data_IF_607103865525
#
_entry.id   IF_607103865525
#
_cell.length_a   1.000
_cell.length_b   1.000
_cell.length_c   1.000
_cell.angle_alpha   90.00
_cell.angle_beta   90.00
_cell.angle_gamma   90.00
#
_symmetry.space_group_name_H-M   'P 1'
#
loop_
_entity.id
_entity.type
_entity.pdbx_description
1 polymer ?
#
# COMPACT_ATOMS: atom_id res chain seq x y z
N UNK A 1 35.09 -53.08 11.48
CA UNK A 1 34.17 -52.94 11.75
C UNK A 1 33.68 -51.90 12.54
N UNK A 2 33.08 -50.87 11.84
CA UNK A 2 32.19 -49.38 12.26
C UNK A 2 31.57 -48.94 11.27
N UNK A 3 30.69 -49.02 10.86
CA UNK A 3 29.44 -48.38 9.51
C UNK A 3 29.01 -47.43 9.87
N UNK A 4 29.71 -46.29 9.64
CA UNK A 4 28.65 -44.51 9.64
C UNK A 4 28.19 -44.43 8.64
N UNK A 5 26.32 -44.61 9.24
CA UNK A 5 25.84 -44.18 8.34
C UNK A 5 25.76 -42.30 8.18
N UNK A 6 25.98 -42.12 6.79
CA UNK A 6 25.35 -40.22 6.74
C UNK A 6 23.67 -40.03 5.92
N UNK A 7 23.29 -39.82 7.21
CA UNK A 7 21.86 -39.82 6.54
C UNK A 7 22.08 -37.77 5.85
N UNK A 8 21.73 -38.43 4.34
CA UNK A 8 21.24 -37.29 3.42
C UNK A 8 20.16 -36.74 3.61
N UNK A 9 19.97 -35.61 4.51
CA UNK A 9 18.89 -34.69 4.39
C UNK A 9 18.24 -34.05 2.75
N UNK A 10 17.36 -34.90 2.48
CA UNK A 10 16.67 -34.53 1.19
C UNK A 10 16.03 -32.68 1.05
N UNK A 11 17.09 -31.82 0.62
CA UNK A 11 16.08 -30.96 0.69
C UNK A 11 15.25 -30.81 -0.54
N UNK A 12 13.89 -30.56 -0.25
CA UNK A 12 13.01 -30.39 -1.57
C UNK A 12 12.81 -29.41 -1.88
N UNK A 13 12.80 -28.74 -3.43
CA UNK A 13 12.42 -27.99 -3.76
C UNK A 13 11.15 -27.94 -4.79
N UNK A 14 10.26 -27.31 -3.43
CA UNK A 14 8.82 -27.27 -3.67
C UNK A 14 7.90 -26.46 -3.02
N UNK A 15 8.12 -25.22 -3.08
CA UNK A 15 7.11 -24.26 -2.51
C UNK A 15 7.07 -22.64 -3.26
N UNK A 16 8.42 -22.33 -4.14
CA UNK A 16 8.27 -20.80 -4.34
C UNK A 16 7.90 -20.18 -6.06
N UNK A 17 6.69 -20.90 -6.22
CA UNK A 17 5.95 -20.81 -7.58
C UNK A 17 5.04 -20.08 -7.57
N UNK A 18 3.62 -20.15 -6.28
CA UNK A 18 2.06 -20.35 -6.95
C UNK A 18 1.90 -19.26 -6.22
N UNK A 19 2.08 -18.14 -6.35
CA UNK A 19 1.46 -16.96 -5.63
C UNK A 19 1.29 -15.54 -6.91
N UNK A 20 2.18 -15.46 -8.07
CA UNK A 20 1.74 -14.26 -8.60
C UNK A 20 0.58 -14.46 -9.17
N UNK A 21 -0.37 -15.37 -9.18
CA UNK A 21 -1.50 -15.40 -10.29
C UNK A 21 -2.86 -14.28 -8.97
N UNK A 22 -2.49 -14.16 -8.49
CA UNK A 22 -3.82 -13.52 -7.48
C UNK A 22 -3.83 -11.81 -7.50
N UNK A 23 -2.86 -11.09 -8.41
CA UNK A 23 -2.78 -9.74 -8.39
C UNK A 23 -2.79 -9.53 -9.50
N UNK A 24 -3.88 -10.01 -10.51
CA UNK A 24 -4.07 -10.02 -12.02
C UNK A 24 -5.25 -9.84 -12.34
N UNK A 25 -6.19 -10.02 -10.95
CA UNK A 25 -7.88 -10.18 -10.92
C UNK A 25 -8.36 -8.80 -11.01
N UNK A 26 -7.33 -7.75 -10.69
CA UNK A 26 -8.28 -6.19 -10.22
C UNK A 26 -7.54 -5.82 -11.09
N UNK A 27 -7.28 -5.33 -12.06
CA UNK A 27 -6.86 -4.16 -12.85
C UNK A 27 -6.86 -4.90 -14.34
N UNK A 28 -8.12 -4.73 -14.60
CA UNK A 28 -8.97 -4.63 -16.22
C UNK A 28 -8.11 -3.04 -16.77
N UNK A 29 -7.80 -3.08 -17.77
CA UNK A 29 -6.68 -2.81 -18.45
C UNK A 29 -7.23 -1.15 -18.93
N UNK A 30 -6.95 0.39 -18.43
CA UNK A 30 -7.72 1.63 -19.35
C UNK A 30 -6.94 1.63 -20.31
N UNK A 31 -7.56 1.23 -21.57
CA UNK A 31 -7.19 1.98 -23.26
C UNK A 31 -7.10 3.40 -23.09
N UNK A 32 -5.91 3.41 -23.88
CA UNK A 32 -5.94 4.67 -24.41
C UNK A 32 -6.86 5.85 -24.75
N UNK A 33 -7.58 6.74 -24.74
CA UNK A 33 -8.14 7.36 -25.29
C UNK A 33 -7.69 8.87 -25.42
N UNK A 34 -7.03 9.05 -26.01
CA UNK A 34 -6.47 10.93 -26.31
C UNK A 34 -7.68 11.48 -27.38
N UNK A 35 -8.48 11.79 -27.46
CA UNK A 35 -9.32 12.90 -27.85
C UNK A 35 -9.91 14.26 -27.06
N UNK A 36 -9.68 15.23 -27.01
CA UNK A 36 -9.78 16.53 -28.03
C UNK A 36 -11.53 16.89 -28.22
N UNK A 37 -11.35 18.26 -27.93
CA UNK A 37 -12.55 19.05 -28.19
C UNK A 37 -13.71 19.34 -27.16
N UNK A 38 -13.61 20.70 -26.33
CA UNK A 38 -14.45 21.85 -26.81
C UNK A 38 -15.92 21.57 -26.41
N UNK A 39 -16.51 21.91 -24.78
CA UNK A 39 -18.07 22.69 -25.03
C UNK A 39 -17.88 23.12 -23.47
N UNK A 40 -18.00 24.21 -23.72
CA UNK A 40 -18.42 25.25 -22.82
C UNK A 40 -19.97 25.25 -23.13
N UNK A 41 -20.83 24.61 -21.96
CA UNK A 41 -21.82 24.55 -21.65
C UNK A 41 -22.12 25.22 -20.42
N UNK A 42 -22.43 26.79 -20.56
CA UNK A 42 -23.86 27.17 -19.07
C UNK A 42 -24.69 26.03 -19.72
N UNK A 43 -25.19 25.88 -18.36
CA UNK A 43 -26.89 25.99 -18.06
C UNK A 43 -27.35 25.82 -16.37
N UNK A 44 -27.56 26.59 -16.22
CA UNK A 44 -29.18 26.76 -15.35
C UNK A 44 -28.93 26.39 -13.98
N UNK A 45 -28.58 27.55 -12.86
CA UNK A 45 -28.67 27.50 -11.71
C UNK A 45 -30.52 27.51 -11.57
N UNK A 46 -30.79 26.04 -10.60
CA UNK A 46 -32.22 25.90 -10.04
C UNK A 46 -31.99 26.87 -9.02
N UNK A 47 -33.18 28.01 -9.19
CA UNK A 47 -33.34 28.74 -7.99
C UNK A 47 -34.21 27.67 -7.75
N UNK A 48 -33.74 26.61 -5.85
CA UNK A 48 -34.92 26.50 -5.22
C UNK A 48 -35.64 27.76 -4.69
N UNK A 49 -37.48 27.47 -4.86
CA UNK A 49 -38.22 28.41 -4.21
C UNK A 49 -38.29 27.87 -2.79
N UNK A 50 -37.85 28.91 -2.10
CA UNK A 50 -37.91 28.67 -0.50
C UNK A 50 -39.18 28.93 0.14
N UNK A 51 -40.54 27.85 -0.09
CA UNK A 51 -41.93 28.19 0.61
C UNK A 51 -41.45 28.50 1.38
N UNK A 52 -41.74 28.97 2.35
CA UNK A 52 -41.99 29.98 3.50
C UNK A 52 -42.99 28.93 4.43
N UNK A 53 -42.94 28.09 5.24
CA UNK A 53 -43.78 27.75 6.04
C UNK A 53 -44.07 28.35 6.90
N UNK A 54 -45.65 29.14 6.70
CA UNK A 54 -46.32 29.77 7.65
C UNK A 54 -46.72 29.26 8.93
N UNK A 55 -45.90 29.20 10.22
CA UNK A 55 -46.26 28.59 11.12
C UNK A 55 -47.01 29.93 11.82
N UNK A 56 -48.21 29.13 11.88
CA UNK A 56 -49.25 29.79 12.80
C UNK A 56 -48.66 29.87 14.34
N UNK A 57 -49.06 30.94 14.82
CA UNK A 57 -48.52 31.10 16.05
C UNK A 57 -49.77 30.82 16.66
N UNK A 58 -50.61 30.00 17.24
CA UNK A 58 -51.40 29.86 18.29
C UNK A 58 -51.22 29.93 19.59
N UNK A 59 -51.02 31.19 19.91
CA UNK A 59 -50.93 31.76 20.90
C UNK A 59 -52.14 31.40 22.57
N UNK A 60 -51.99 30.26 22.87
CA UNK A 60 -52.56 29.67 24.13
C UNK A 60 -52.46 29.81 24.93
N UNK A 61 -52.07 31.16 25.82
CA UNK A 61 -52.12 30.97 26.99
C UNK A 61 -52.36 30.10 27.90
N UNK A 62 -52.05 29.26 28.52
CA UNK A 62 -52.44 28.57 29.84
C UNK A 62 -51.82 28.69 30.69
N UNK A 63 -51.91 29.51 31.78
CA UNK A 63 -51.37 29.76 33.34
C UNK A 63 -51.37 28.14 33.73
N UNK A 64 -50.21 27.78 34.25
CA UNK A 64 -50.38 26.71 35.29
C UNK A 64 -49.56 25.20 34.70
N UNK A 65 -48.34 25.27 33.81
CA UNK A 65 -47.73 24.03 33.91
C UNK A 65 -46.12 24.54 34.30
N UNK A 66 -45.80 24.23 35.82
CA UNK A 66 -44.51 23.85 35.62
C UNK A 66 -43.97 22.65 35.62
N UNK A 67 -43.57 22.38 34.34
CA UNK A 67 -43.24 21.09 34.06
C UNK A 67 -41.71 20.57 34.65
N UNK A 68 -41.68 20.01 35.81
CA UNK A 68 -40.26 19.78 36.26
C UNK A 68 -38.88 19.51 35.54
N UNK A 69 -38.55 20.66 35.76
CA UNK A 69 -37.14 20.81 35.09
C UNK A 69 -36.01 20.27 34.90
N UNK A 70 -36.03 19.06 36.20
CA UNK A 70 -34.71 18.04 35.83
C UNK A 70 -35.61 16.88 35.14
N UNK A 71 -36.63 16.82 34.72
CA UNK A 71 -37.03 15.44 33.54
C UNK A 71 -36.30 16.76 32.46
N UNK A 72 -36.30 17.64 32.17
CA UNK A 72 -36.14 17.68 30.41
C UNK A 72 -34.61 17.85 30.78
N UNK A 73 -33.85 18.38 31.61
CA UNK A 73 -32.07 18.30 32.15
C UNK A 73 -31.86 16.91 31.88
N UNK A 74 -32.35 15.85 32.13
CA UNK A 74 -32.34 14.54 32.34
C UNK A 74 -32.00 14.05 31.01
N UNK A 75 -33.16 13.95 30.23
CA UNK A 75 -33.38 13.84 28.80
C UNK A 75 -32.42 14.25 27.85
N UNK A 76 -31.91 15.97 28.03
CA UNK A 76 -30.92 16.43 26.90
C UNK A 76 -29.08 15.97 27.56
N UNK A 77 -28.97 15.58 28.93
CA UNK A 77 -27.95 15.11 29.41
C UNK A 77 -27.78 13.68 28.71
N UNK A 78 -28.52 12.83 29.15
CA UNK A 78 -28.99 11.34 28.33
C UNK A 78 -29.02 11.22 26.59
N UNK A 79 -29.11 12.01 25.87
CA UNK A 79 -28.85 12.40 24.45
C UNK A 79 -27.60 12.62 24.41
N UNK A 80 -26.92 13.91 25.13
CA UNK A 80 -25.98 14.24 25.06
C UNK A 80 -24.63 13.04 25.08
N UNK A 81 -25.15 12.27 26.25
CA UNK A 81 -24.14 11.39 26.76
C UNK A 81 -24.08 9.96 25.47
N UNK A 82 -25.26 9.95 25.19
CA UNK A 82 -25.56 8.66 24.13
C UNK A 82 -24.70 9.01 22.72
N UNK A 83 -24.79 10.70 22.66
CA UNK A 83 -24.15 11.34 21.18
C UNK A 83 -22.98 11.01 21.50
N UNK A 84 -22.18 11.22 22.47
CA UNK A 84 -20.74 11.16 22.83
C UNK A 84 -20.14 9.73 22.56
N UNK A 85 -20.81 9.14 23.45
CA UNK A 85 -20.62 7.60 23.41
C UNK A 85 -20.52 6.86 22.10
N UNK A 86 -21.35 7.34 21.11
CA UNK A 86 -21.36 6.67 19.87
C UNK A 86 -20.15 7.40 19.48
N UNK A 87 -19.93 8.46 19.27
CA UNK A 87 -19.05 9.36 19.09
C UNK A 87 -17.37 8.52 19.15
N UNK A 88 -17.45 8.38 20.55
CA UNK A 88 -16.10 7.90 21.07
C UNK A 88 -16.07 6.32 20.62
N UNK A 89 -17.30 5.73 20.27
CA UNK A 89 -17.27 4.15 19.61
C UNK A 89 -16.89 4.42 18.39
N UNK A 90 -17.16 4.89 17.65
CA UNK A 90 -16.75 5.01 16.42
C UNK A 90 -15.43 5.27 16.35
N UNK A 91 -14.88 6.35 16.74
CA UNK A 91 -13.46 6.60 16.95
C UNK A 91 -12.44 5.46 16.83
N UNK A 92 -12.57 5.19 18.28
CA UNK A 92 -12.29 3.59 18.47
C UNK A 92 -12.37 2.67 17.29
N UNK A 93 -13.42 2.45 16.72
CA UNK A 93 -13.17 1.56 15.39
C UNK A 93 -12.79 1.93 14.43
N UNK A 94 -12.33 2.80 14.10
CA UNK A 94 -11.77 3.61 12.88
C UNK A 94 -10.46 3.59 13.02
N UNK A 95 -9.90 3.76 14.55
CA UNK A 95 -8.27 4.05 14.88
C UNK A 95 -7.78 2.63 14.74
N UNK A 96 -8.46 1.13 15.64
CA UNK A 96 -8.16 0.07 15.57
C UNK A 96 -8.17 -0.08 13.88
N UNK A 97 -9.08 -0.06 13.22
CA UNK A 97 -8.91 -0.77 11.55
C UNK A 97 -7.45 -0.08 11.15
N UNK A 98 -7.64 1.26 11.32
CA UNK A 98 -6.15 1.95 10.64
C UNK A 98 -5.44 0.88 11.30
N UNK A 99 -4.97 0.96 12.33
CA UNK A 99 -3.74 -0.07 12.88
C UNK A 99 -3.86 -1.37 12.41
N UNK A 100 -4.73 -2.07 12.77
CA UNK A 100 -4.88 -3.41 11.51
C UNK A 100 -4.52 -3.39 9.90
N UNK A 101 -5.05 -2.29 9.60
CA UNK A 101 -4.39 -1.96 8.41
C UNK A 101 -2.54 -1.70 8.11
N UNK A 102 -2.62 -0.98 8.89
CA UNK A 102 -0.76 -0.54 9.39
C UNK A 102 -0.22 -1.91 9.53
N UNK A 103 -0.31 -2.72 9.99
CA UNK A 103 -0.10 -3.71 10.38
C UNK A 103 0.10 -4.94 9.29
N UNK A 104 -1.37 -5.15 8.88
CA UNK A 104 -0.80 -5.99 7.34
C UNK A 104 -0.35 -5.35 6.62
N UNK A 105 0.07 -4.15 6.18
CA UNK A 105 0.69 -3.54 5.61
C UNK A 105 2.38 -3.41 6.11
N UNK A 106 2.60 -3.93 7.20
CA UNK A 106 3.95 -3.65 7.87
C UNK A 106 4.75 -5.37 7.42
N UNK A 107 3.70 -6.30 7.75
CA UNK A 107 4.02 -7.85 7.03
C UNK A 107 3.77 -7.91 5.72
N UNK A 108 3.44 -7.66 4.70
CA UNK A 108 3.58 -7.39 3.38
C UNK A 108 4.84 -6.89 3.34
N UNK A 109 5.31 -6.03 3.53
CA UNK A 109 6.86 -5.46 3.66
C UNK A 109 7.72 -5.96 3.76
N UNK A 110 7.68 -6.88 5.10
CA UNK A 110 8.89 -7.71 5.58
C UNK A 110 8.69 -8.64 4.68
N UNK A 111 7.57 -9.15 4.16
CA UNK A 111 8.23 -10.37 3.37
C UNK A 111 8.37 -9.86 1.88
N UNK A 112 8.17 -8.97 1.63
CA UNK A 112 8.85 -8.15 0.51
C UNK A 112 10.51 -7.78 0.33
N UNK A 113 11.04 -7.48 1.73
CA UNK A 113 12.35 -7.38 1.58
C UNK A 113 13.03 -8.61 2.03
N UNK A 114 11.95 -9.36 2.51
CA UNK A 114 13.09 -10.58 3.05
C UNK A 114 13.49 -11.39 1.67
N UNK A 115 12.43 -11.28 0.49
CA UNK A 115 12.68 -11.73 -0.67
C UNK A 115 14.06 -11.03 -1.62
N UNK A 116 13.86 -9.46 -1.12
CA UNK A 116 14.51 -8.72 -1.77
C UNK A 116 15.91 -9.32 -1.37
N UNK A 117 16.36 -9.47 0.16
CA UNK A 117 17.52 -9.18 0.50
C UNK A 117 18.23 -10.94 0.23
N UNK A 118 17.16 -12.06 0.15
CA UNK A 118 17.66 -13.16 -0.53
C UNK A 118 18.49 -13.09 -2.07
N UNK A 119 17.89 -11.88 -2.71
CA UNK A 119 18.12 -11.63 -4.00
C UNK A 119 19.55 -11.52 -4.13
N UNK A 120 20.02 -10.18 -3.23
CA UNK A 120 21.04 -10.00 -2.39
C UNK A 120 22.16 -10.35 -2.45
N UNK A 121 21.65 -11.62 -1.55
CA UNK A 121 22.93 -12.48 -1.05
C UNK A 121 23.14 -13.57 -2.27
N UNK A 122 21.93 -13.23 -3.09
CA UNK A 122 22.55 -14.84 -4.17
C UNK A 122 23.17 -14.32 -4.65
N UNK A 123 23.13 -13.05 -5.44
CA UNK A 123 23.66 -12.44 -6.63
C UNK A 123 25.03 -12.18 -6.59
N UNK A 124 25.39 -11.60 -5.37
CA UNK A 124 27.51 -11.11 -5.71
C UNK A 124 27.70 -12.97 -5.39
N UNK A 125 27.11 -14.15 -4.89
CA UNK A 125 27.31 -15.16 -5.42
C UNK A 125 28.00 -16.08 -6.39
N UNK A 126 26.60 -15.57 -7.29
CA UNK A 126 26.90 -16.15 -9.19
C UNK A 126 28.06 -14.91 -9.53
N UNK A 127 28.18 -13.62 -9.77
CA UNK A 127 28.95 -12.95 -9.73
C UNK A 127 30.33 -13.71 -9.51
N UNK A 128 30.73 -14.03 -8.51
CA UNK A 128 31.88 -14.23 -8.49
C UNK A 128 32.37 -15.47 -8.89
N UNK A 129 31.43 -16.79 -8.49
CA UNK A 129 31.55 -17.60 -9.35
C UNK A 129 31.94 -17.24 -11.06
N UNK A 130 31.02 -16.37 -11.62
CA UNK A 130 31.19 -16.53 -13.21
C UNK A 130 32.68 -15.74 -13.30
N UNK A 131 33.05 -15.02 -12.36
CA UNK A 131 34.54 -14.43 -12.23
C UNK A 131 35.74 -15.37 -12.22
N UNK A 132 35.43 -16.15 -11.18
CA UNK A 132 36.08 -17.11 -11.51
C UNK A 132 36.58 -18.37 -12.43
N UNK A 133 35.37 -17.91 -13.26
CA UNK A 133 35.31 -19.10 -14.66
C UNK A 133 35.79 -17.95 -15.92
N UNK A 134 36.10 -16.57 -15.47
CA UNK A 134 36.48 -15.73 -16.52
C UNK A 134 35.67 -14.94 -17.36
N UNK A 135 34.44 -14.76 -16.74
CA UNK A 135 33.48 -14.23 -17.36
C UNK A 135 33.23 -12.69 -16.87
N UNK A 136 32.90 -11.74 -17.85
CA UNK A 136 33.11 -10.40 -17.74
C UNK A 136 31.89 -9.78 -16.85
N UNK A 137 31.53 -9.94 -15.49
CA UNK A 137 30.51 -9.64 -14.65
C UNK A 137 30.58 -7.86 -14.72
N UNK A 138 31.04 -7.34 -15.59
CA UNK A 138 30.52 -5.86 -15.35
C UNK A 138 29.44 -4.98 -15.31
N UNK A 139 28.39 -5.58 -16.44
CA UNK A 139 26.95 -5.04 -16.49
C UNK A 139 26.65 -5.48 -15.28
N UNK A 140 26.62 -7.08 -14.68
CA UNK A 140 25.94 -7.33 -13.65
C UNK A 140 25.82 -7.16 -12.55
N UNK A 141 27.33 -6.34 -11.70
CA UNK A 141 27.62 -5.66 -10.73
C UNK A 141 26.91 -4.22 -10.74
N UNK A 142 27.37 -3.84 -12.20
CA UNK A 142 25.81 -2.87 -11.97
C UNK A 142 24.21 -2.76 -11.86
N UNK A 143 23.95 -3.89 -12.64
CA UNK A 143 22.69 -4.52 -11.83
C UNK A 143 22.50 -4.44 -10.19
N UNK A 144 23.46 -5.01 -10.05
CA UNK A 144 23.25 -5.33 -8.46
C UNK A 144 23.56 -3.97 -7.95
N UNK A 145 24.04 -2.63 -8.20
CA UNK A 145 24.27 -1.63 -7.38
C UNK A 145 22.86 -1.05 -7.72
N UNK A 146 22.02 -0.78 -9.11
CA UNK A 146 20.91 0.00 -9.28
C UNK A 146 19.97 -0.78 -8.46
N UNK A 147 19.39 -2.34 -8.50
CA UNK A 147 18.78 -2.70 -7.62
C UNK A 147 18.59 -2.44 -6.48
N UNK A 148 19.53 -2.67 -5.62
CA UNK A 148 20.33 -2.22 -4.29
C UNK A 148 19.45 -0.62 -3.70
N UNK A 149 19.92 0.42 -4.99
CA UNK A 149 18.80 1.83 -4.79
C UNK A 149 17.73 1.40 -5.14
N UNK A 150 16.92 0.47 -6.09
CA UNK A 150 15.61 0.45 -5.73
C UNK A 150 14.78 -0.22 -4.97
N UNK A 151 15.97 -0.78 -4.24
CA UNK A 151 15.31 -1.41 -2.48
C UNK A 151 15.29 -0.66 -2.12
N UNK A 152 16.08 0.22 -1.54
CA UNK A 152 16.27 1.39 -0.63
C UNK A 152 15.15 2.51 -0.97
N UNK A 153 14.62 2.78 -2.06
CA UNK A 153 13.26 3.36 -2.88
C UNK A 153 11.84 3.14 -2.24
N UNK A 154 12.04 1.61 -2.82
CA UNK A 154 10.77 1.29 -1.63
C UNK A 154 10.71 1.27 -0.59
N UNK A 155 11.78 1.01 0.50
CA UNK A 155 11.78 0.89 1.53
C UNK A 155 11.19 2.56 2.36
N UNK A 156 11.94 3.46 1.74
CA UNK A 156 11.27 4.75 1.86
C UNK A 156 10.35 5.12 1.48
N UNK A 157 9.37 5.15 0.17
CA UNK A 157 8.44 5.37 -0.18
C UNK A 157 7.24 4.65 0.81
N UNK A 158 7.81 3.53 1.40
CA UNK A 158 6.86 2.60 2.11
C UNK A 158 6.73 3.23 3.32
N UNK A 159 7.88 3.70 4.41
CA UNK A 159 7.93 4.20 5.15
C UNK A 159 6.85 5.75 5.16
N UNK A 160 6.88 6.89 4.16
CA UNK A 160 6.34 7.64 3.82
C UNK A 160 4.49 7.24 3.75
N UNK A 161 4.38 6.07 3.44
CA UNK A 161 2.80 5.94 2.51
C UNK A 161 2.72 5.58 4.42
N UNK A 162 3.18 4.39 5.22
CA UNK A 162 3.01 4.04 6.62
C UNK A 162 2.37 5.62 7.27
N UNK A 163 3.39 6.31 7.23
CA UNK A 163 3.38 7.62 7.92
C UNK A 163 1.91 8.35 7.47
N UNK A 164 2.20 8.57 6.34
CA UNK A 164 0.68 9.16 5.73
C UNK A 164 -0.41 8.63 6.32
N UNK A 165 -0.73 6.97 6.26
CA UNK A 165 -1.81 6.25 6.84
C UNK A 165 -2.23 6.50 8.21
N UNK A 166 -0.75 6.84 9.18
CA UNK A 166 -0.97 6.83 10.58
C UNK A 166 -1.86 8.52 10.90
N UNK A 167 -1.07 9.29 10.01
CA UNK A 167 -1.86 11.18 10.20
C UNK A 167 -3.37 11.12 9.69
N UNK A 168 -3.98 10.29 9.02
CA UNK A 168 -5.15 9.82 9.35
C UNK A 168 -5.24 9.86 10.48
N UNK A 169 -5.27 9.32 12.17
CA UNK A 169 -5.40 8.75 12.90
C UNK A 169 -6.09 10.04 13.43
N UNK A 170 -4.92 10.88 13.20
CA UNK A 170 -5.22 12.40 13.75
C UNK A 170 -6.93 12.92 13.26
N UNK A 171 -7.11 12.73 12.51
CA UNK A 171 -8.88 13.16 11.98
C UNK A 171 -9.76 12.34 12.04
N UNK A 172 -9.18 10.72 12.46
CA UNK A 172 -10.50 10.61 12.82
C UNK A 172 -11.39 10.47 13.52
N UNK A 173 -11.10 11.28 14.76
CA UNK A 173 -12.14 11.94 15.56
C UNK A 173 -12.62 12.90 16.00
N UNK A 174 -13.76 13.81 15.37
CA UNK A 174 -13.85 15.15 15.44
C UNK A 174 -14.71 15.65 14.56
N UNK A 175 -15.38 16.61 14.22
CA UNK A 175 -15.36 17.25 13.32
C UNK A 175 -14.50 17.24 11.59
N UNK A 176 -13.75 17.11 11.19
CA UNK A 176 -12.62 17.15 11.03
C UNK A 176 -12.97 16.21 9.65
N UNK A 177 -14.06 15.69 9.13
CA UNK A 177 -14.28 15.07 8.05
C UNK A 177 -13.73 15.12 6.87
N UNK A 178 -13.71 16.50 6.49
CA UNK A 178 -12.79 16.96 5.17
C UNK A 178 -11.08 16.30 5.41
N UNK A 179 -10.57 16.83 6.37
CA UNK A 179 -9.10 16.60 6.39
C UNK A 179 -8.85 15.20 6.66
N UNK A 180 -9.77 14.00 7.26
CA UNK A 180 -9.88 12.70 7.28
C UNK A 180 -9.01 12.36 6.16
N UNK A 181 -10.35 12.53 4.49
CA UNK A 181 -10.66 12.63 3.95
C UNK A 181 -9.33 13.02 3.04
N UNK A 182 -8.79 13.89 2.92
CA UNK A 182 -7.45 14.79 2.61
C UNK A 182 -6.28 13.63 2.94
N UNK A 183 -6.14 13.49 4.10
CA UNK A 183 -4.79 12.83 4.62
C UNK A 183 -5.39 11.04 3.95
N UNK A 184 -6.18 11.12 3.71
CA UNK A 184 -6.70 9.51 3.57
C UNK A 184 -6.31 9.43 1.92
N UNK A 185 -6.66 10.78 1.18
CA UNK A 185 -6.28 10.27 -0.15
C UNK A 185 -4.63 10.43 -0.40
N UNK A 186 -3.54 11.18 -0.05
CA UNK A 186 -2.84 11.39 0.30
C UNK A 186 -2.13 10.20 1.03
N UNK A 187 -2.55 8.89 1.48
CA UNK A 187 -2.06 8.08 1.79
C UNK A 187 -2.17 6.59 0.88
N UNK A 188 -3.56 6.89 -0.19
CA UNK A 188 -3.46 6.05 -1.20
C UNK A 188 -2.20 7.21 -2.30
N UNK A 189 -1.92 8.08 -2.27
CA UNK A 189 -1.21 8.37 -3.38
C UNK A 189 0.05 7.91 -3.05
N UNK A 190 0.73 7.73 -1.73
CA UNK A 190 1.53 7.36 -1.70
C UNK A 190 1.89 5.61 -1.80
N UNK A 191 0.78 4.62 -1.45
CA UNK A 191 0.59 3.44 -1.79
C UNK A 191 0.54 3.41 -3.18
N UNK A 192 0.16 3.75 -4.27
CA UNK A 192 0.57 3.84 -5.41
C UNK A 192 1.87 3.84 -5.80
N UNK A 193 2.28 4.84 -5.00
CA UNK A 193 3.96 4.98 -5.60
C UNK A 193 4.51 3.06 -4.96
N UNK A 194 4.43 3.08 -3.89
CA UNK A 194 5.24 1.56 -3.05
C UNK A 194 4.67 0.50 -4.68
N UNK A 195 3.50 0.72 -5.09
CA UNK A 195 2.81 -0.33 -5.53
C UNK A 195 4.22 -0.45 -7.35
N UNK A 196 3.83 0.69 -7.55
CA UNK A 196 5.05 0.77 -8.56
C UNK A 196 6.41 0.86 -8.54
N UNK A 197 6.61 0.91 -7.20
CA UNK A 197 8.27 0.43 -6.73
C UNK A 197 8.74 -1.32 -7.06
N UNK A 198 7.33 -1.74 -6.37
CA UNK A 198 7.20 -3.12 -6.40
C UNK A 198 7.19 -4.15 -7.84
N UNK A 199 6.67 -3.10 -8.46
CA UNK A 199 6.51 -3.38 -9.93
C UNK A 199 7.73 -3.25 -10.68
N UNK A 200 8.50 -2.44 -10.35
CA UNK A 200 9.63 -2.24 -10.90
C UNK A 200 10.49 -2.61 -10.33
N UNK A 201 11.02 -3.07 -9.10
CA UNK A 201 12.24 -4.09 -8.41
C UNK A 201 11.68 -5.49 -9.54
N UNK A 202 10.31 -5.74 -9.20
CA UNK A 202 10.26 -7.37 -10.28
C UNK A 202 10.43 -7.14 -11.67
N UNK A 203 10.13 -6.29 -12.13
CA UNK A 203 10.53 -6.50 -13.98
C UNK A 203 12.17 -5.93 -13.88
N UNK A 204 13.06 -5.29 -13.29
CA UNK A 204 14.24 -5.30 -12.80
C UNK A 204 14.97 -6.63 -13.05
N UNK A 205 14.34 -7.16 -11.75
CA UNK A 205 14.94 -8.85 -11.69
C UNK A 205 14.81 -9.77 -12.91
N UNK A 206 13.05 -9.62 -13.53
CA UNK A 206 12.95 -10.81 -14.59
C UNK A 206 13.55 -10.25 -15.83
N UNK A 207 13.59 -8.62 -16.51
CA UNK A 207 14.39 -8.27 -17.48
C UNK A 207 15.80 -8.07 -17.67
N UNK A 208 16.21 -7.59 -16.72
CA UNK A 208 17.34 -6.90 -16.24
C UNK A 208 18.20 -8.27 -16.38
N UNK A 209 18.44 -8.66 -15.08
CA UNK A 209 19.44 -9.61 -14.47
C UNK A 209 19.14 -10.93 -14.98
N UNK A 210 18.05 -11.65 -15.52
CA UNK A 210 17.80 -12.96 -15.98
C UNK A 210 18.28 -12.58 -17.36
N UNK A 211 18.14 -11.95 -17.59
CA UNK A 211 18.65 -11.32 -19.64
C UNK A 211 20.28 -11.55 -19.44
N UNK A 212 20.82 -10.56 -18.87
CA UNK A 212 22.34 -10.31 -18.43
C UNK A 212 23.11 -11.73 -17.99
N UNK A 213 22.33 -12.45 -16.99
CA UNK A 213 22.88 -13.51 -16.93
C UNK A 213 23.07 -14.71 -18.25
N UNK A 214 21.88 -14.96 -18.67
CA UNK A 214 21.45 -15.12 -20.44
C UNK A 214 22.80 -14.86 -20.83
N UNK A 215 22.36 -13.54 -21.30
CA UNK A 215 24.10 -13.20 -21.97
C UNK A 215 25.21 -13.33 -22.41
N UNK A 216 25.81 -13.54 -20.28
CA UNK A 216 26.99 -14.13 -19.81
C UNK A 216 27.29 -15.52 -20.83
N UNK A 217 26.41 -16.24 -20.61
CA UNK A 217 26.53 -17.74 -20.57
C UNK A 217 27.02 -18.04 -22.90
N UNK A 218 26.38 -16.88 -23.30
CA UNK A 218 26.92 -16.33 -25.11
C UNK A 218 28.71 -16.50 -24.85
N UNK A 219 29.17 -15.77 -23.61
CA UNK A 219 30.38 -15.67 -24.14
C UNK A 219 31.34 -16.72 -24.06
N UNK A 220 31.23 -17.77 -23.18
CA UNK A 220 31.79 -19.30 -23.07
C UNK A 220 33.78 -18.80 -22.99
N UNK A 221 33.90 -18.28 -22.55
CA UNK A 221 35.59 -17.91 -22.07
C UNK A 221 36.21 -19.05 -21.41
N UNK A 222 35.75 -20.04 -21.13
CA UNK A 222 36.76 -21.46 -21.30
C UNK A 222 36.93 -22.17 -22.40
N UNK A 223 36.07 -22.15 -23.53
CA UNK A 223 36.50 -22.70 -24.95
C UNK A 223 37.15 -22.44 -25.55
N UNK A 224 37.56 -20.83 -25.37
CA UNK A 224 38.59 -19.97 -26.02
C UNK A 224 40.17 -20.17 -25.53
N UNK A 225 40.06 -20.77 -24.93
CA UNK A 225 41.12 -21.41 -24.18
C UNK A 225 41.82 -23.06 -24.02
N UNK A 226 41.09 -23.70 -24.94
CA UNK A 226 41.52 -24.93 -25.14
C UNK A 226 41.61 -24.84 -26.69
N UNK A 227 42.21 -23.65 -27.52
CA UNK A 227 42.07 -23.56 -29.01
C UNK A 227 43.91 -22.59 -29.42
N UNK A 228 44.54 -22.32 -27.74
CA UNK A 228 45.80 -22.37 -27.60
C UNK A 228 46.75 -22.67 -27.26
#
# INVERSE_FOLDING_TARGET
MLHGTHNKAALHPSTCINFYHRYDLFMAKPKIFAFLVISATLFTTISYQAHAVESTSTNTKNPNILPNITKFSDIKDNLKNNFQNRIAKRCEIITNNIDNRINAYNNKKNAHIKRYDNLKNLIPKIIKNLEEKGYDVTQLKSALSEFDAKIIKYTADYKAFIDALKNTQNFACGESEGDFLNALEDAKTALQTVMLDTRDIHYYYQNVFKKLISDLREQNPLRSQDNL
#
